data_IF_801116693824
#
_entry.id   IF_801116693824
#
_cell.length_a   1.000
_cell.length_b   1.000
_cell.length_c   1.000
_cell.angle_alpha   90.00
_cell.angle_beta   90.00
_cell.angle_gamma   90.00
#
_symmetry.space_group_name_H-M   'P 1'
#
loop_
_entity.id
_entity.type
_entity.pdbx_description
1 polymer ?
#
# COMPACT_ATOMS: atom_id res chain seq x y z
N UNK A 1 -6.66 -11.71 -21.08
CA UNK A 1 -5.45 -11.86 -20.65
C UNK A 1 -5.46 -10.17 -20.11
N UNK A 2 -6.16 -9.99 -19.30
CA UNK A 2 -5.91 -8.36 -18.48
C UNK A 2 -4.21 -8.36 -18.18
N UNK A 3 -2.94 -7.63 -18.12
CA UNK A 3 -1.91 -7.63 -18.21
C UNK A 3 -1.89 -7.41 -16.42
N UNK A 4 -0.69 -8.06 -15.90
CA UNK A 4 -0.31 -7.63 -14.35
C UNK A 4 -0.31 -5.81 -14.32
N UNK A 5 -0.98 -4.95 -13.87
CA UNK A 5 -1.20 -3.95 -13.45
C UNK A 5 0.12 -4.25 -12.55
N UNK A 6 0.75 -3.20 -12.27
CA UNK A 6 2.36 -2.88 -11.60
C UNK A 6 2.45 -1.34 -11.67
N UNK A 7 3.09 -0.70 -10.44
CA UNK A 7 3.28 0.70 -10.46
C UNK A 7 4.39 0.97 -11.27
N UNK A 8 4.37 1.96 -11.97
CA UNK A 8 5.26 2.30 -12.40
C UNK A 8 7.03 3.09 -11.95
N UNK A 9 7.96 2.75 -12.36
CA UNK A 9 9.07 3.11 -11.51
C UNK A 9 9.22 4.67 -11.38
N UNK A 10 9.63 5.26 -9.95
CA UNK A 10 9.82 6.22 -9.51
C UNK A 10 10.81 6.87 -9.65
N UNK A 11 11.14 8.57 -10.28
CA UNK A 11 12.20 9.25 -10.46
C UNK A 11 13.06 9.35 -8.81
N UNK A 12 12.53 9.31 -7.66
CA UNK A 12 13.04 9.44 -6.54
C UNK A 12 13.13 8.39 -5.91
N UNK A 13 14.51 7.98 -5.74
CA UNK A 13 15.24 6.76 -5.11
C UNK A 13 14.24 6.36 -3.92
N UNK A 14 13.72 7.85 -3.11
CA UNK A 14 13.78 7.27 -1.70
C UNK A 14 11.90 6.42 -2.04
N UNK A 15 11.37 6.35 -2.78
CA UNK A 15 9.88 6.08 -2.94
C UNK A 15 9.98 5.10 -3.74
N UNK A 16 10.91 5.00 -4.92
CA UNK A 16 11.37 3.56 -5.96
C UNK A 16 11.30 2.16 -5.15
N UNK A 17 12.28 2.76 -3.68
CA UNK A 17 12.85 1.42 -2.72
C UNK A 17 11.13 1.03 -1.89
N UNK A 18 10.44 1.94 -2.46
CA UNK A 18 9.23 0.81 -2.25
C UNK A 18 8.31 -0.41 -3.04
N UNK A 19 8.62 0.27 -4.39
CA UNK A 19 8.00 -0.31 -5.51
C UNK A 19 8.05 -1.98 -5.71
N UNK A 20 8.75 -2.61 -5.27
CA UNK A 20 8.88 -4.08 -5.35
C UNK A 20 8.24 -4.53 -4.14
N UNK A 21 8.04 -4.34 -2.98
CA UNK A 21 6.84 -4.23 -2.22
C UNK A 21 5.72 -4.00 -2.46
N UNK A 22 5.29 -3.19 -3.40
CA UNK A 22 4.24 -2.55 -3.87
C UNK A 22 3.50 -3.86 -4.48
N UNK A 23 4.47 -3.49 -5.56
CA UNK A 23 4.57 -4.26 -6.91
C UNK A 23 3.86 -6.15 -6.31
N UNK A 24 4.61 -6.80 -5.42
CA UNK A 24 4.43 -7.85 -4.46
C UNK A 24 2.69 -7.95 -4.44
N UNK A 25 2.27 -7.01 -3.45
CA UNK A 25 1.05 -6.61 -2.75
C UNK A 25 0.11 -6.88 -4.21
N UNK A 26 0.32 -6.22 -5.21
CA UNK A 26 -0.68 -5.85 -6.36
C UNK A 26 -0.65 -7.29 -7.52
N UNK A 27 0.42 -7.64 -7.03
CA UNK A 27 0.42 -9.30 -7.64
C UNK A 27 -0.43 -10.52 -7.00
N UNK A 28 -0.29 -9.74 -5.21
CA UNK A 28 -1.13 -11.10 -4.90
C UNK A 28 -2.48 -10.70 -4.86
N UNK A 29 -2.68 -9.50 -4.93
CA UNK A 29 -4.38 -8.91 -4.91
C UNK A 29 -5.01 -9.23 -6.33
N UNK A 30 -4.45 -9.35 -7.34
CA UNK A 30 -4.52 -9.97 -8.47
C UNK A 30 -4.76 -11.22 -8.68
N UNK A 31 -4.05 -12.32 -7.92
CA UNK A 31 -4.04 -13.44 -7.81
C UNK A 31 -5.06 -14.06 -6.84
N UNK A 32 -5.88 -13.31 -6.07
CA UNK A 32 -7.03 -13.53 -5.84
C UNK A 32 -8.06 -12.95 -5.46
N UNK A 33 -8.45 -12.43 -7.21
CA UNK A 33 -9.16 -11.90 -7.90
C UNK A 33 -9.79 -10.64 -7.25
N UNK A 34 -9.05 -9.81 -6.91
CA UNK A 34 -9.00 -8.37 -6.34
C UNK A 34 -9.54 -7.61 -7.66
N UNK A 35 -10.29 -7.13 -7.69
CA UNK A 35 -10.66 -5.91 -8.68
C UNK A 35 -9.84 -4.91 -8.88
N UNK A 36 -8.71 -4.66 -9.14
CA UNK A 36 -7.39 -4.22 -9.21
C UNK A 36 -7.36 -3.57 -10.64
N UNK A 37 -7.37 -2.01 -10.37
CA UNK A 37 -7.09 -1.13 -12.07
C UNK A 37 -6.26 -0.65 -12.01
N UNK A 38 -5.88 0.36 -11.46
CA UNK A 38 -4.52 1.24 -10.62
C UNK A 38 -3.43 0.75 -9.60
N UNK A 39 -2.49 0.94 -9.98
CA UNK A 39 -1.87 1.26 -8.86
C UNK A 39 -0.42 2.16 -8.91
N UNK A 40 -0.46 2.93 -8.11
CA UNK A 40 0.84 3.72 -7.95
C UNK A 40 1.79 4.03 -7.07
N UNK A 41 3.07 4.37 -7.31
CA UNK A 41 3.81 5.28 -5.85
C UNK A 41 3.66 6.38 -5.55
N UNK A 42 3.35 7.24 -4.63
CA UNK A 42 3.74 8.74 -4.48
C UNK A 42 2.25 9.36 -3.79
N UNK A 43 2.28 10.57 -3.18
CA UNK A 43 3.19 11.45 -2.74
C UNK A 43 4.28 10.90 -1.66
N UNK A 44 5.90 11.19 -1.92
CA UNK A 44 6.37 11.41 -0.63
C UNK A 44 6.69 12.07 0.53
N UNK A 45 6.70 11.53 1.93
CA UNK A 45 6.65 12.56 3.06
C UNK A 45 5.30 12.34 3.80
N UNK A 46 4.21 11.37 4.14
CA UNK A 46 5.21 9.84 3.89
C UNK A 46 4.89 9.03 3.14
N UNK A 47 6.14 8.49 2.32
CA UNK A 47 5.85 7.39 1.32
C UNK A 47 4.49 6.84 0.97
N UNK A 48 3.41 6.60 0.22
CA UNK A 48 2.28 6.11 0.37
C UNK A 48 2.55 5.58 -1.33
N UNK A 49 1.30 4.62 -1.01
CA UNK A 49 1.06 4.18 -2.82
C UNK A 49 -0.56 3.49 -2.74
N UNK A 50 -0.82 3.67 -4.00
CA UNK A 50 -2.32 3.64 -3.73
C UNK A 50 -2.73 2.73 -4.85
N UNK A 51 -3.90 1.59 -4.30
CA UNK A 51 -4.27 0.28 -5.18
C UNK A 51 -6.10 0.90 -5.51
N UNK A 52 -6.48 0.79 -6.36
CA UNK A 52 -7.56 1.69 -6.47
C UNK A 52 -8.36 -0.04 -7.34
N UNK A 53 -9.50 -0.35 -6.16
CA UNK A 53 -10.42 -1.48 -6.50
C UNK A 53 -11.70 -1.66 -6.77
N UNK A 54 -11.73 -0.49 -8.02
CA UNK A 54 -13.29 0.28 -8.26
C UNK A 54 -13.70 1.49 -7.54
N UNK A 55 -14.55 1.23 -6.94
CA UNK A 55 -15.20 2.54 -6.41
C UNK A 55 -14.26 2.85 -4.65
N UNK A 56 -13.26 1.81 -4.16
CA UNK A 56 -12.74 1.72 -3.06
C UNK A 56 -11.23 2.18 -3.52
N UNK A 57 -10.50 2.67 -2.75
CA UNK A 57 -9.00 2.59 -2.72
C UNK A 57 -7.97 1.99 -1.75
N UNK A 58 -7.52 0.81 -1.78
CA UNK A 58 -6.66 0.43 -0.38
C UNK A 58 -5.14 1.80 -0.44
N UNK A 59 -4.86 2.18 0.39
CA UNK A 59 -3.56 3.10 0.83
C UNK A 59 -2.24 2.49 1.59
N UNK A 60 -1.47 2.48 1.20
CA UNK A 60 -0.19 2.31 2.09
C UNK A 60 0.10 3.65 2.14
N UNK A 61 0.83 3.83 3.39
CA UNK A 61 2.03 4.52 3.54
C UNK A 61 2.69 3.92 4.69
N UNK A 62 3.97 4.53 4.81
CA UNK A 62 5.23 4.41 6.38
C UNK A 62 4.92 4.24 7.28
N UNK A 63 4.03 4.96 7.51
CA UNK A 63 3.48 5.42 9.22
C UNK A 63 2.36 4.23 10.07
N UNK A 64 1.58 4.56 8.98
CA UNK A 64 -0.23 3.45 9.44
C UNK A 64 -0.33 2.48 8.57
N UNK A 65 0.75 1.78 7.93
CA UNK A 65 0.27 0.58 6.94
C UNK A 65 -0.92 0.71 6.30
N UNK A 66 -1.69 -0.45 5.94
CA UNK A 66 -2.91 0.00 4.90
C UNK A 66 -4.31 0.56 5.25
N UNK A 67 -5.00 1.02 4.89
CA UNK A 67 -5.82 2.17 4.87
C UNK A 67 -6.48 1.52 3.80
N UNK A 68 -7.94 1.03 3.88
CA UNK A 68 -8.85 0.90 3.35
C UNK A 68 -10.39 1.96 3.12
N UNK A 69 -10.53 2.50 2.13
CA UNK A 69 -11.82 3.65 2.45
C UNK A 69 -12.39 3.75 1.04
N UNK A 70 -13.53 4.77 0.60
CA UNK A 70 -14.03 4.61 -0.33
C UNK A 70 -13.26 5.66 -0.89
N UNK A 71 -12.88 5.70 -2.75
CA UNK A 71 -11.95 6.75 -3.15
C UNK A 71 -12.79 7.78 -3.77
N UNK A 72 -12.13 8.70 -3.08
CA UNK A 72 -12.43 9.92 -3.36
C UNK A 72 -11.72 10.60 -4.77
N UNK A 73 -10.62 10.59 -4.89
CA UNK A 73 -9.50 11.39 -5.44
C UNK A 73 -8.39 10.67 -4.97
N UNK A 74 -7.20 10.97 -6.25
CA UNK A 74 -6.03 10.40 -6.47
C UNK A 74 -5.45 10.54 -7.49
N UNK A 75 -4.17 10.41 -7.57
CA UNK A 75 -3.62 10.21 -9.19
C UNK A 75 -2.08 10.46 -8.71
N UNK A 76 -1.09 9.67 -9.78
CA UNK A 76 0.81 9.83 -9.30
C UNK A 76 0.95 11.37 -9.32
N UNK A 77 1.48 11.60 -7.65
CA UNK A 77 1.70 12.72 -7.66
C UNK A 77 0.84 13.42 -6.56
N UNK A 78 0.04 13.05 -6.16
CA UNK A 78 -1.16 14.06 -5.55
C UNK A 78 -1.77 12.57 -4.65
N UNK A 79 -1.60 13.31 -3.40
CA UNK A 79 -2.45 12.11 -1.63
C UNK A 79 -3.33 11.73 -2.30
N UNK A 80 -3.75 10.60 -2.42
CA UNK A 80 -5.31 9.85 -2.15
C UNK A 80 -5.89 10.37 -1.29
N UNK A 81 -7.25 10.95 -1.58
CA UNK A 81 -8.26 10.96 -0.31
C UNK A 81 -9.24 9.75 -0.39
N UNK A 82 -9.30 9.68 0.74
CA UNK A 82 -10.51 8.29 1.02
C UNK A 82 -11.33 8.74 2.03
N UNK A 83 -13.06 8.35 1.84
CA UNK A 83 -13.96 8.96 2.53
C UNK A 83 -14.14 7.14 3.60
N UNK A 84 -14.52 7.39 4.67
CA UNK A 84 -14.40 6.44 5.86
C UNK A 84 -13.33 5.58 5.94
N UNK A 85 -11.69 6.09 6.42
CA UNK A 85 -11.02 5.28 6.13
C UNK A 85 -11.05 4.29 7.25
N UNK A 86 -10.65 3.10 7.01
CA UNK A 86 -10.44 2.02 7.91
C UNK A 86 -9.06 1.70 7.76
N UNK A 87 -8.65 1.59 8.54
CA UNK A 87 -7.06 1.12 8.81
C UNK A 87 -7.11 -0.82 8.77
N UNK A 88 -6.35 -1.45 8.05
CA UNK A 88 -5.95 -2.46 8.42
C UNK A 88 -4.76 -3.02 8.75
N UNK A 89 -4.73 -4.49 9.30
CA UNK A 89 -3.58 -5.02 9.65
C UNK A 89 -2.62 -4.37 10.78
N UNK A 90 -1.23 -4.98 11.60
CA UNK A 90 -1.03 -4.54 12.20
C UNK A 90 0.18 -4.21 11.97
N UNK A 91 0.68 -2.76 11.66
CA UNK A 91 2.28 -2.00 11.39
C UNK A 91 1.75 -1.98 10.02
N UNK A 92 2.70 -1.12 9.59
CA UNK A 92 3.76 -0.54 8.01
C UNK A 92 3.89 -1.40 6.92
N UNK A 93 4.43 -2.50 7.27
CA UNK A 93 4.67 -3.79 6.57
C UNK A 93 4.32 -5.07 6.49
N UNK A 94 2.92 -5.68 6.40
CA UNK A 94 2.76 -6.83 6.27
C UNK A 94 3.52 -8.02 5.47
N UNK A 95 2.89 -9.14 5.20
CA UNK A 95 3.19 -10.12 4.20
C UNK A 95 2.81 -9.70 2.95
N UNK A 96 2.99 -9.27 2.08
CA UNK A 96 2.42 -9.37 0.83
C UNK A 96 0.95 -10.22 0.62
N UNK A 97 1.44 -11.58 1.08
CA UNK A 97 0.64 -13.25 0.98
C UNK A 97 -0.48 -12.35 1.64
N UNK A 98 -0.78 -12.17 2.98
CA UNK A 98 -1.46 -11.64 3.89
C UNK A 98 -2.96 -11.18 3.37
N UNK A 99 -2.24 -9.48 3.01
CA UNK A 99 -2.92 -8.72 2.40
C UNK A 99 -4.11 -8.67 1.93
N UNK A 100 -4.49 -9.56 0.97
CA UNK A 100 -5.92 -9.70 0.23
C UNK A 100 -7.12 -10.38 1.49
N UNK A 101 -6.41 -10.92 2.76
CA UNK A 101 -7.16 -11.64 3.36
C UNK A 101 -7.45 -10.32 4.36
N UNK A 102 -6.60 -8.89 4.96
CA UNK A 102 -6.88 -8.05 5.43
C UNK A 102 -8.68 -7.80 4.69
N UNK A 103 -8.61 -7.36 3.52
CA UNK A 103 -9.69 -6.54 2.75
C UNK A 103 -11.20 -7.28 3.19
N UNK A 104 -11.05 -8.60 3.89
CA UNK A 104 -12.36 -9.63 3.96
C UNK A 104 -12.21 -9.31 5.29
N UNK A 105 -11.57 -9.04 6.47
CA UNK A 105 -11.65 -9.39 7.92
C UNK A 105 -12.93 -7.74 8.19
N UNK A 106 -13.35 -7.95 9.25
CA UNK A 106 -13.92 -6.90 10.06
C UNK A 106 -13.10 -5.76 10.50
N UNK A 107 -13.69 -4.58 10.33
CA UNK A 107 -12.42 -3.38 10.17
C UNK A 107 -12.56 -2.90 12.23
N UNK A 108 -13.70 -3.83 12.67
CA UNK A 108 -14.23 -3.21 13.96
C UNK A 108 -13.73 -3.74 15.59
N UNK A 109 -12.92 -4.61 15.00
CA UNK A 109 -12.25 -5.80 16.00
C UNK A 109 -10.77 -5.41 16.30
N UNK A 110 -10.42 -4.74 15.81
CA UNK A 110 -8.81 -4.30 15.02
C UNK A 110 -8.15 -3.51 16.16
N UNK A 111 -7.11 -4.31 17.41
CA UNK A 111 -6.16 -2.90 18.13
C UNK A 111 -5.65 -2.04 17.46
N UNK A 112 -5.95 -0.58 18.00
CA UNK A 112 -5.36 0.23 17.42
C UNK A 112 -3.69 0.39 17.16
N UNK A 113 -3.40 -0.01 16.17
CA UNK A 113 -1.86 -0.38 15.24
C UNK A 113 -0.84 0.85 16.06
N UNK A 114 -0.01 0.47 16.04
CA UNK A 114 0.99 1.39 16.40
C UNK A 114 1.26 2.44 14.99
N UNK A 115 1.37 3.58 15.17
CA UNK A 115 1.60 4.73 14.34
C UNK A 115 3.35 4.39 14.12
N UNK A 116 3.89 4.64 13.17
CA UNK A 116 5.43 4.76 12.90
C UNK A 116 5.70 6.13 12.85
N UNK A 117 6.70 6.98 13.49
CA UNK A 117 6.95 8.20 12.58
C UNK A 117 7.50 8.01 12.00
N UNK A 118 7.04 8.81 10.35
CA UNK A 118 8.04 8.75 9.21
C UNK A 118 9.61 9.04 9.43
N UNK A 119 9.87 9.94 9.99
CA UNK A 119 11.33 10.52 10.49
C UNK A 119 12.23 9.79 12.05
N UNK A 120 11.79 8.98 12.20
CA UNK A 120 12.26 7.35 12.40
C UNK A 120 13.32 7.05 11.80
N UNK A 121 15.06 7.18 11.22
CA UNK A 121 15.43 6.41 10.63
C UNK A 121 16.37 5.32 11.55
N UNK A 122 16.71 4.21 10.65
CA UNK A 122 17.16 3.09 11.20
C UNK A 122 16.31 2.28 12.33
N UNK A 123 14.84 1.55 11.92
CA UNK A 123 14.55 0.90 12.28
C UNK A 123 14.09 -0.22 12.12
N UNK A 124 14.93 -0.20 10.68
CA UNK A 124 14.90 -1.47 10.11
C UNK A 124 14.08 -1.37 8.71
N UNK A 125 12.64 -1.06 8.54
CA UNK A 125 11.79 -0.17 7.33
C UNK A 125 12.68 -0.94 6.05
N UNK A 126 13.39 0.59 6.26
CA UNK A 126 14.46 0.50 4.86
C UNK A 126 14.99 -1.42 4.55
N UNK A 127 15.71 -2.18 5.30
CA UNK A 127 16.13 -3.17 5.33
C UNK A 127 15.29 -4.47 4.74
N UNK A 128 13.86 -4.32 5.54
CA UNK A 128 12.65 -5.10 4.86
C UNK A 128 12.19 -4.35 3.60
N UNK A 129 12.11 -3.34 3.26
CA UNK A 129 11.82 -3.00 1.50
C UNK A 129 12.84 -3.79 0.92
N UNK A 130 14.08 -3.75 0.94
CA UNK A 130 14.78 -4.41 0.12
C UNK A 130 14.98 -5.54 0.21
N UNK A 131 14.04 -6.61 0.34
CA UNK A 131 13.75 -7.82 0.41
C UNK A 131 12.87 -8.12 -0.73
N UNK A 132 12.41 -7.10 -0.78
CA UNK A 132 11.04 -7.80 -1.96
C UNK A 132 11.51 -6.86 -3.66
N UNK A 133 12.49 -7.56 -4.10
CA UNK A 133 13.14 -6.65 -5.41
C UNK A 133 12.40 -7.70 -6.75
N UNK A 134 12.31 -6.97 -7.41
CA UNK A 134 11.21 -6.61 -8.58
C UNK A 134 12.13 -7.72 -9.81
N UNK A 135 11.62 -8.48 -10.50
CA UNK A 135 12.30 -9.43 -11.21
C UNK A 135 11.88 -9.02 -12.56
#
# INVERSE_FOLDING_TARGET
>A
MTGRIRPLPHPDPFVEATRGYITRVGDELQARGVPLSKIWLDPCHPRDATFVLGLQALVWNESEGFVLGDFVSGEPGVRTVLSDPVRLGEGVLPDPLAVPALLEGDAAERPPARTRPFTAGHDGLEDRLARYTID
#
